data_IF_831105121001
#
_entry.id   IF_831105121001
#
_cell.length_a   1.000
_cell.length_b   1.000
_cell.length_c   1.000
_cell.angle_alpha   90.00
_cell.angle_beta   90.00
_cell.angle_gamma   90.00
#
_symmetry.space_group_name_H-M   'P 1'
#
loop_
_entity.id
_entity.type
_entity.pdbx_description
1 polymer ?
#
# COMPACT_ATOMS: atom_id res chain seq x y z
N UNK A 1 8.03 -6.19 9.40
CA UNK A 1 6.68 -5.81 9.25
C UNK A 1 6.59 -4.40 8.63
N UNK A 2 6.56 -4.09 10.36
CA UNK A 2 6.25 -2.60 10.62
C UNK A 2 7.41 -1.47 9.78
N UNK A 3 8.58 -1.88 10.56
CA UNK A 3 9.35 -1.19 9.12
C UNK A 3 9.76 -1.09 8.04
N UNK A 4 8.79 -1.76 7.03
CA UNK A 4 8.50 -1.78 5.77
C UNK A 4 7.67 -0.65 5.72
N UNK A 5 6.12 -1.36 6.86
CA UNK A 5 5.22 -0.07 6.53
C UNK A 5 5.42 1.20 6.51
N UNK A 6 6.20 1.62 7.83
CA UNK A 6 6.72 2.27 8.27
C UNK A 6 7.58 3.44 7.21
N UNK A 7 8.38 3.09 6.34
CA UNK A 7 9.14 3.42 5.17
C UNK A 7 8.31 3.80 4.51
N UNK A 8 7.28 2.95 3.99
CA UNK A 8 5.86 2.95 2.72
C UNK A 8 5.79 4.13 2.98
N UNK A 9 4.71 4.26 4.32
CA UNK A 9 4.42 5.52 5.14
C UNK A 9 4.90 6.72 4.86
N UNK A 10 6.32 7.06 5.45
CA UNK A 10 7.20 8.08 4.79
C UNK A 10 6.97 8.54 3.21
N UNK A 11 6.92 7.82 2.56
CA UNK A 11 7.59 7.59 1.14
C UNK A 11 6.25 7.96 0.17
N UNK A 12 5.35 7.42 0.75
CA UNK A 12 3.60 7.55 0.12
C UNK A 12 2.53 8.64 0.86
N UNK A 13 3.48 9.44 2.06
CA UNK A 13 2.99 10.62 2.97
C UNK A 13 1.42 9.96 3.22
N UNK A 14 1.69 8.98 3.60
CA UNK A 14 -0.16 8.44 3.93
C UNK A 14 -0.76 9.51 5.66
N UNK A 15 -1.79 9.61 5.03
CA UNK A 15 -2.26 10.77 6.83
C UNK A 15 -2.24 9.89 8.05
N UNK A 16 -2.21 8.22 7.83
CA UNK A 16 -2.43 7.78 8.75
C UNK A 16 -1.14 6.41 8.72
N UNK A 17 -0.03 6.59 7.66
CA UNK A 17 0.24 5.63 7.49
C UNK A 17 0.10 4.22 6.87
N UNK A 18 1.02 3.56 6.31
CA UNK A 18 0.75 2.52 5.91
C UNK A 18 0.54 0.93 6.75
N UNK A 19 -0.90 0.25 7.00
CA UNK A 19 -0.83 -0.29 8.34
C UNK A 19 -1.49 -2.17 7.57
N UNK A 20 -1.46 -2.21 6.36
CA UNK A 20 -2.09 -3.57 5.80
C UNK A 20 -1.10 -3.68 4.51
N UNK A 21 -0.86 -4.75 4.16
CA UNK A 21 -0.08 -4.57 2.87
C UNK A 21 -0.98 -6.20 2.21
N UNK A 22 -1.36 -5.53 0.95
CA UNK A 22 -1.96 -6.59 -0.02
C UNK A 22 -1.06 -7.23 -1.30
N UNK A 23 -0.98 -8.50 -2.12
CA UNK A 23 -0.51 -8.61 -3.06
C UNK A 23 -1.89 -8.40 -3.84
N UNK A 24 -0.80 -8.37 -5.03
CA UNK A 24 -1.94 -7.86 -6.36
C UNK A 24 -3.13 -8.84 -6.40
N UNK A 25 -3.27 -10.09 -6.22
CA UNK A 25 -3.95 -11.05 -5.89
C UNK A 25 -5.09 -11.35 -5.05
N UNK A 26 -4.85 -9.87 -3.96
CA UNK A 26 -5.56 -9.33 -2.90
C UNK A 26 -5.45 -10.50 -1.76
N UNK A 27 -4.56 -10.95 -1.63
CA UNK A 27 -4.14 -12.18 -0.29
C UNK A 27 -3.21 -10.61 0.55
N UNK A 28 -3.91 -11.18 2.00
CA UNK A 28 -2.67 -10.00 2.49
C UNK A 28 -1.78 -10.72 3.15
N UNK A 29 -0.33 -9.88 3.15
CA UNK A 29 0.58 -10.56 3.64
C UNK A 29 0.51 -9.77 5.10
N UNK A 30 0.83 -10.89 6.21
CA UNK A 30 0.98 -10.54 7.99
C UNK A 30 2.22 -10.45 7.76
N UNK A 31 3.52 -11.30 7.07
CA UNK A 31 5.03 -11.46 7.36
C UNK A 31 5.62 -10.79 6.12
N UNK A 32 6.77 -10.12 6.66
CA UNK A 32 7.94 -9.87 5.32
C UNK A 32 8.21 -10.93 4.40
N UNK A 33 8.57 -12.14 5.66
CA UNK A 33 8.64 -13.51 5.02
C UNK A 33 7.93 -14.10 3.40
N UNK A 34 6.34 -13.64 3.56
CA UNK A 34 5.74 -14.13 2.40
C UNK A 34 5.86 -13.09 1.37
N UNK A 35 6.77 -11.86 1.45
CA UNK A 35 6.70 -11.12 0.07
C UNK A 35 7.69 -11.53 -0.29
N UNK A 36 7.57 -11.57 -1.85
CA UNK A 36 8.76 -11.69 -2.56
C UNK A 36 9.50 -10.75 -3.23
N UNK A 37 10.41 -10.41 -3.38
CA UNK A 37 11.19 -9.85 -3.73
C UNK A 37 11.03 -9.39 -5.81
N UNK A 38 10.64 -8.35 -6.01
CA UNK A 38 10.25 -7.82 -7.24
C UNK A 38 9.20 -8.18 -7.50
N UNK A 39 8.11 -8.77 -6.74
CA UNK A 39 6.72 -8.69 -6.71
C UNK A 39 6.06 -6.99 -6.08
N UNK A 40 4.68 -6.68 -6.63
CA UNK A 40 4.43 -5.80 -6.03
C UNK A 40 3.20 -6.08 -5.37
N UNK A 41 3.34 -5.12 -4.30
CA UNK A 41 1.94 -5.15 -3.74
C UNK A 41 1.41 -3.48 -3.27
N UNK A 42 0.22 -4.31 -2.84
CA UNK A 42 -0.46 -3.12 -2.37
C UNK A 42 -0.58 -2.75 -0.85
N UNK A 43 -0.59 -1.09 -0.48
CA UNK A 43 -0.77 -1.21 0.97
C UNK A 43 -1.90 0.01 1.23
N UNK A 44 -2.05 -0.57 2.27
CA UNK A 44 -3.50 0.64 2.78
C UNK A 44 -3.01 1.13 4.25
N UNK A 45 -3.81 1.98 4.37
CA UNK A 45 -3.70 2.90 5.96
C UNK A 45 -4.93 2.15 6.27
N UNK A 46 -6.25 1.92 5.45
CA UNK A 46 -7.63 2.00 6.20
C UNK A 46 -7.75 -0.12 6.09
N UNK A 47 -8.52 -0.40 7.14
CA UNK A 47 -8.96 -1.57 6.65
C UNK A 47 -9.68 -1.80 5.60
N UNK A 48 -10.47 -0.85 4.75
CA UNK A 48 -10.88 -0.60 3.45
C UNK A 48 -10.08 -0.19 2.43
N UNK A 49 -10.28 -1.29 1.85
CA UNK A 49 -10.06 -1.03 0.29
C UNK A 49 -10.63 0.18 -0.48
N UNK A 50 -9.69 1.34 -0.50
CA UNK A 50 -10.64 2.20 -1.48
C UNK A 50 -9.47 2.62 -2.66
N UNK A 51 -10.57 2.42 -3.78
CA UNK A 51 -9.65 1.75 -5.09
C UNK A 51 -9.58 3.91 -5.65
N UNK A 52 -8.65 4.24 -4.79
CA UNK A 52 -8.11 5.69 -5.24
C UNK A 52 -7.19 4.77 -6.00
N UNK A 53 -7.76 5.02 -7.36
CA UNK A 53 -6.87 5.25 -9.08
C UNK A 53 -5.85 5.33 -8.94
N UNK A 54 -4.80 4.81 -8.42
CA UNK A 54 -3.24 5.58 -8.45
C UNK A 54 -2.65 5.74 -9.93
N UNK A 55 -3.48 5.83 -10.74
CA UNK A 55 -3.15 6.62 -12.22
C UNK A 55 -3.67 8.02 -12.07
N UNK A 56 -2.33 7.83 -11.82
CA UNK A 56 -1.45 9.81 -12.32
C UNK A 56 -2.15 11.07 -11.33
N UNK A 57 -1.04 11.57 -10.46
CA UNK A 57 -1.48 12.86 -10.85
C UNK A 57 -1.62 13.74 -12.06
N UNK A 58 -2.64 13.94 -12.23
CA UNK A 58 -2.88 14.99 -13.25
C UNK A 58 -4.41 14.62 -14.22
N UNK A 59 -5.57 14.35 -13.63
CA UNK A 59 -6.83 14.76 -14.13
C UNK A 59 -7.70 14.37 -13.35
N UNK A 60 -8.58 15.20 -12.80
CA UNK A 60 -9.58 15.38 -12.86
C UNK A 60 -9.87 16.92 -11.82
N UNK A 61 -9.57 18.16 -13.02
CA UNK A 61 -10.62 19.73 -12.56
C UNK A 61 -11.27 19.56 -13.62
N UNK A 62 -12.59 19.59 -13.29
CA UNK A 62 -13.99 20.22 -13.58
C UNK A 62 -14.81 19.86 -12.49
#
# INVERSE_FOLDING_TARGET
>A
MDALLDRLSERLELPRGARFIFGMDGDRKYRLEELEDGASYVVSSYKTFKDITYMRPGITSE
#
